data_IF_322846024859
#
_entry.id   IF_322846024859
#
_cell.length_a   1.000
_cell.length_b   1.000
_cell.length_c   1.000
_cell.angle_alpha   90.00
_cell.angle_beta   90.00
_cell.angle_gamma   90.00
#
_symmetry.space_group_name_H-M   'P 1'
#
loop_
_entity.id
_entity.type
_entity.pdbx_description
1 polymer ?
#
# COMPACT_ATOMS: atom_id res chain seq x y z
N UNK A 1 -1.33 -1.34 -11.14
CA UNK A 1 -1.81 -2.02 -10.28
C UNK A 1 -3.48 -1.31 -10.82
N UNK A 2 -4.21 -2.70 -10.56
CA UNK A 2 -5.74 -2.04 -10.49
C UNK A 2 -6.19 -1.55 -9.71
N UNK A 3 -7.58 -1.01 -9.76
CA UNK A 3 -8.18 -0.07 -8.96
C UNK A 3 -8.69 -0.76 -7.59
N UNK A 4 -8.58 -1.84 -7.25
CA UNK A 4 -8.82 -2.55 -5.97
C UNK A 4 -7.16 -2.12 -5.22
N UNK A 5 -5.98 -2.97 -5.79
CA UNK A 5 -4.47 -2.84 -5.60
C UNK A 5 -4.28 -1.65 -5.09
N UNK A 6 -5.23 -0.57 -6.01
CA UNK A 6 -4.36 0.97 -5.43
C UNK A 6 -4.87 1.53 -4.50
N UNK A 7 -6.09 1.23 -4.10
CA UNK A 7 -6.71 1.62 -3.03
C UNK A 7 -6.47 0.72 -1.49
N UNK A 8 -5.74 -0.30 -1.85
CA UNK A 8 -5.37 -0.74 -0.85
C UNK A 8 -3.83 -0.71 -0.41
N UNK A 9 -3.16 0.09 -1.62
CA UNK A 9 -1.54 0.21 -1.38
C UNK A 9 -2.02 1.72 -0.94
N UNK A 10 -3.03 2.68 -1.46
CA UNK A 10 -3.04 3.70 -0.65
C UNK A 10 -3.09 4.33 0.72
N UNK A 11 -3.93 3.03 1.35
CA UNK A 11 -4.25 2.98 2.75
C UNK A 11 -3.16 2.23 3.44
N UNK A 12 -2.41 1.26 2.88
CA UNK A 12 -1.07 1.09 3.80
C UNK A 12 -0.57 2.47 3.51
N UNK A 13 -0.04 2.75 2.95
CA UNK A 13 1.12 4.00 2.30
C UNK A 13 0.29 5.41 3.70
N UNK A 14 -0.71 5.15 3.72
CA UNK A 14 -1.59 6.37 4.68
C UNK A 14 -1.30 6.04 6.49
N UNK A 15 -0.53 4.68 6.49
CA UNK A 15 -0.19 4.19 7.68
C UNK A 15 -0.80 3.20 8.10
N UNK A 16 -2.40 2.80 7.08
CA UNK A 16 -2.78 1.93 8.00
C UNK A 16 -2.76 0.58 7.78
N UNK A 17 -2.73 -0.57 9.02
CA UNK A 17 -2.66 -2.03 9.45
C UNK A 17 -3.49 -2.29 7.78
N UNK A 18 -3.00 -4.00 7.90
CA UNK A 18 -3.66 -4.91 6.56
C UNK A 18 -5.23 -4.88 6.76
N UNK A 19 -5.43 -4.91 8.40
CA UNK A 19 -6.74 -4.99 9.18
C UNK A 19 -7.48 -4.02 8.78
N UNK A 20 -7.24 -2.62 9.40
CA UNK A 20 -8.21 -1.57 9.14
C UNK A 20 -8.17 -1.20 7.83
N UNK A 21 -7.12 -1.66 6.40
CA UNK A 21 -7.63 -1.58 5.44
C UNK A 21 -8.10 -2.50 4.54
N UNK A 22 -9.05 -3.60 5.27
CA UNK A 22 -9.72 -4.06 4.84
C UNK A 22 -10.98 -3.90 5.19
N UNK A 23 -11.25 -3.24 6.57
CA UNK A 23 -12.29 -2.69 7.51
C UNK A 23 -12.95 -1.31 6.70
N UNK A 24 -11.99 -0.50 6.67
CA UNK A 24 -12.38 0.55 5.71
C UNK A 24 -12.28 0.24 4.28
N UNK A 25 -12.16 -0.53 3.78
CA UNK A 25 -12.50 -0.81 2.40
C UNK A 25 -13.75 -2.09 2.61
N UNK A 26 -14.71 -2.30 3.50
CA UNK A 26 -15.49 -3.39 3.62
C UNK A 26 -15.11 -4.46 2.88
N UNK A 27 -14.10 -5.36 2.89
CA UNK A 27 -13.24 -6.66 2.47
C UNK A 27 -13.26 -7.51 3.41
N UNK A 28 -13.19 -8.97 3.24
CA UNK A 28 -12.11 -9.71 3.84
C UNK A 28 -10.78 -9.36 4.36
N UNK A 29 -10.36 -9.89 5.41
CA UNK A 29 -9.19 -9.95 5.70
C UNK A 29 -8.30 -10.55 4.38
N UNK A 30 -8.92 -11.85 4.34
CA UNK A 30 -8.59 -12.54 3.18
C UNK A 30 -8.24 -12.13 1.92
N UNK A 31 -9.11 -11.14 1.37
CA UNK A 31 -9.14 -10.43 0.43
C UNK A 31 -7.96 -9.31 -0.08
N UNK A 32 -8.14 -8.62 0.86
CA UNK A 32 -6.85 -7.54 1.47
C UNK A 32 -5.60 -8.25 1.04
N UNK A 33 -5.52 -9.27 2.01
CA UNK A 33 -4.47 -10.04 1.28
C UNK A 33 -3.74 -10.33 0.07
N UNK A 34 -4.85 -11.07 -0.74
CA UNK A 34 -4.77 -11.25 -1.90
C UNK A 34 -4.68 -10.08 -2.94
N UNK A 35 -5.22 -9.12 -2.35
CA UNK A 35 -4.79 -8.08 -3.32
C UNK A 35 -3.26 -7.39 -2.89
N UNK A 36 -2.65 -7.45 -1.65
CA UNK A 36 -0.81 -7.30 -1.44
C UNK A 36 -0.31 -8.32 -1.68
N UNK A 37 -0.42 -9.47 -2.01
CA UNK A 37 -0.05 -10.68 -2.53
C UNK A 37 0.20 -9.75 -3.80
N UNK A 38 -0.88 -9.34 -4.56
CA UNK A 38 -0.76 -9.21 -6.14
C UNK A 38 -0.19 -7.68 -6.36
N UNK A 39 -0.12 -6.98 -5.19
CA UNK A 39 1.22 -5.89 -5.47
C UNK A 39 2.25 -6.10 -5.35
N UNK A 40 2.77 -7.39 -4.47
CA UNK A 40 4.17 -7.81 -4.38
C UNK A 40 4.51 -8.19 -5.63
N UNK A 41 3.74 -8.86 -6.42
CA UNK A 41 4.39 -9.75 -7.67
C UNK A 41 4.61 -8.72 -8.88
N UNK A 42 3.24 -7.48 -9.04
CA UNK A 42 3.33 -6.34 -9.96
C UNK A 42 4.17 -5.63 -9.60
N UNK A 43 5.05 -5.33 -8.57
CA UNK A 43 5.64 -3.89 -8.28
C UNK A 43 6.97 -4.70 -7.89
N UNK A 44 7.57 -6.02 -7.84
CA UNK A 44 8.57 -6.70 -7.75
C UNK A 44 9.27 -6.51 -6.49
N UNK A 45 8.21 -6.34 -5.36
CA UNK A 45 8.63 -5.89 -4.03
C UNK A 45 8.22 -7.13 -3.16
N UNK A 46 9.23 -7.50 -2.34
CA UNK A 46 8.62 -9.23 -1.41
C UNK A 46 8.41 -8.56 -0.15
N UNK A 47 8.27 -7.39 0.50
CA UNK A 47 7.66 -7.26 2.25
C UNK A 47 6.62 -5.72 1.82
N UNK A 48 6.47 -5.57 2.98
CA UNK A 48 5.46 -3.98 2.72
C UNK A 48 6.43 -3.39 3.29
N UNK A 49 8.00 -3.00 3.68
CA UNK A 49 8.39 -2.04 3.64
C UNK A 49 9.42 -1.73 2.55
N UNK A 50 9.76 -2.45 1.40
CA UNK A 50 10.32 -2.50 -0.30
C UNK A 50 9.13 -1.58 -0.67
N UNK A 51 7.92 -2.43 -0.33
CA UNK A 51 6.71 -1.41 -1.61
C UNK A 51 7.00 0.08 -0.63
N UNK A 52 6.56 0.23 0.43
CA UNK A 52 6.94 1.80 1.43
C UNK A 52 8.19 2.24 0.13
N UNK A 53 9.01 2.17 0.22
CA UNK A 53 10.15 3.00 -0.33
C UNK A 53 9.91 3.04 -1.94
N UNK A 54 9.56 1.95 -2.32
CA UNK A 54 9.30 2.30 -3.78
C UNK A 54 8.15 3.40 -4.33
N UNK A 55 7.22 3.48 -3.12
CA UNK A 55 6.48 4.70 -3.46
C UNK A 55 7.07 6.15 -2.87
N UNK A 56 7.94 5.67 -1.86
CA UNK A 56 8.59 6.93 -1.55
C UNK A 56 9.32 7.90 -2.73
N UNK A 57 10.05 6.05 -3.36
CA UNK A 57 10.93 7.26 -4.48
C UNK A 57 10.20 7.79 -5.56
N UNK A 58 8.57 7.76 -5.56
CA UNK A 58 7.77 8.23 -6.87
C UNK A 58 6.81 9.17 -6.45
N UNK A 59 6.62 9.01 -5.08
CA UNK A 59 5.86 10.51 -4.43
C UNK A 59 7.23 11.12 -4.05
N UNK A 60 7.31 12.06 -4.24
CA UNK A 60 8.45 13.51 -4.26
C UNK A 60 7.88 14.06 -2.54
N UNK A 61 8.81 13.69 -1.07
CA UNK A 61 8.38 14.55 0.03
C UNK A 61 7.45 15.82 -0.14
N UNK A 62 5.82 15.28 0.14
CA UNK A 62 5.51 16.47 0.47
C UNK A 62 5.95 17.42 1.36
N UNK A 63 6.87 18.54 1.35
CA UNK A 63 7.19 19.31 2.18
C UNK A 63 7.49 18.79 3.36
N UNK A 64 8.71 18.45 3.73
CA UNK A 64 9.64 19.05 4.33
C UNK A 64 9.85 20.60 4.31
N UNK A 65 9.31 21.21 5.39
CA UNK A 65 10.10 22.91 5.29
C UNK A 65 11.39 22.64 5.50
N UNK A 66 11.83 22.92 4.85
CA UNK A 66 14.24 23.04 5.22
C UNK A 66 14.13 23.52 6.54
N UNK A 67 15.38 23.37 7.27
CA UNK A 67 15.54 24.43 8.37
C UNK A 67 15.25 25.65 8.80
#
# INVERSE_FOLDING_TARGET
LTLAETRVLASLVAGHTLAETAASLHIANATAKTHLDNIFQKTGASRQADLMRLVMQIVPPAGQPGP
#
